data_IF_259245355757
#
_entry.id   IF_259245355757
#
_cell.length_a   1.000
_cell.length_b   1.000
_cell.length_c   1.000
_cell.angle_alpha   90.00
_cell.angle_beta   90.00
_cell.angle_gamma   90.00
#
_symmetry.space_group_name_H-M   'P 1'
#
loop_
_entity.id
_entity.type
_entity.pdbx_description
1 polymer ?
#
# COMPACT_ATOMS: atom_id res chain seq x y z
N UNK A 1 -10.50 -12.19 36.32
CA UNK A 1 -10.81 -11.32 35.31
C UNK A 1 -10.23 -10.49 34.81
N UNK A 2 -9.34 -10.07 34.54
CA UNK A 2 -7.85 -9.03 34.54
C UNK A 2 -7.34 -9.70 32.86
N UNK A 3 -7.56 -10.18 32.50
CA UNK A 3 -6.40 -10.46 31.35
C UNK A 3 -7.10 -10.92 29.99
N UNK A 4 -8.28 -10.62 29.82
CA UNK A 4 -9.21 -11.12 28.88
C UNK A 4 -8.60 -9.77 27.91
N UNK A 5 -8.48 -8.87 28.33
CA UNK A 5 -8.30 -7.50 27.28
C UNK A 5 -6.52 -8.30 26.30
N UNK A 6 -6.27 -8.55 27.10
CA UNK A 6 -4.74 -8.79 26.50
C UNK A 6 -4.85 -9.91 25.67
N UNK A 7 -5.59 -11.07 26.10
CA UNK A 7 -5.81 -12.27 25.10
C UNK A 7 -6.73 -12.04 23.89
N UNK A 8 -7.33 -10.99 24.02
CA UNK A 8 -8.09 -9.84 22.75
C UNK A 8 -7.21 -9.16 21.78
N UNK A 9 -6.34 -8.38 22.19
CA UNK A 9 -5.30 -7.87 21.95
C UNK A 9 -4.34 -8.76 21.02
N UNK A 10 -4.33 -10.01 21.39
CA UNK A 10 -3.00 -10.88 20.86
C UNK A 10 -3.89 -11.77 19.88
N UNK A 11 -5.40 -11.80 19.99
CA UNK A 11 -6.12 -12.09 18.78
C UNK A 11 -5.79 -11.34 17.57
N UNK A 12 -5.94 -10.02 18.19
CA UNK A 12 -6.44 -9.05 16.86
C UNK A 12 -5.06 -8.74 16.34
N UNK A 13 -4.08 -8.92 17.00
CA UNK A 13 -2.63 -8.43 15.92
C UNK A 13 -2.45 -9.64 15.39
N UNK A 14 -2.52 -10.99 15.62
CA UNK A 14 -2.32 -12.26 15.16
C UNK A 14 -3.19 -12.18 13.74
N UNK A 15 -4.44 -12.18 13.95
CA UNK A 15 -5.32 -12.19 13.02
C UNK A 15 -4.70 -11.30 11.89
N UNK A 16 -4.64 -9.81 12.38
CA UNK A 16 -4.12 -8.92 11.19
C UNK A 16 -2.93 -9.83 10.31
N UNK A 17 -2.00 -10.14 11.45
CA UNK A 17 -0.72 -10.41 10.72
C UNK A 17 -1.30 -11.83 9.73
N UNK A 18 -1.71 -12.72 10.40
CA UNK A 18 -1.81 -13.86 9.37
C UNK A 18 -2.96 -13.58 7.70
N UNK A 19 -3.59 -11.88 7.96
CA UNK A 19 -4.67 -11.39 6.96
C UNK A 19 -3.52 -10.76 5.98
N UNK A 20 -2.51 -10.24 6.70
CA UNK A 20 -1.32 -9.15 5.70
C UNK A 20 -0.29 -10.85 4.77
N UNK A 21 -0.59 -11.71 5.34
CA UNK A 21 1.05 -12.66 4.70
C UNK A 21 -0.02 -13.23 3.36
N UNK A 22 -1.84 -13.50 3.86
CA UNK A 22 -2.61 -13.79 2.56
C UNK A 22 -2.24 -12.76 1.09
N UNK A 23 -1.95 -11.72 1.12
CA UNK A 23 -1.70 -10.49 0.26
C UNK A 23 -2.67 -10.09 -0.33
N UNK A 24 -3.67 -10.07 0.57
CA UNK A 24 -5.36 -9.65 0.60
C UNK A 24 -5.19 -8.13 1.09
N UNK A 25 -5.76 -7.23 0.48
CA UNK A 25 -5.39 -5.97 0.92
C UNK A 25 -7.38 -5.75 0.98
N UNK A 26 -7.62 -5.03 2.01
CA UNK A 26 -8.94 -4.17 2.51
C UNK A 26 -9.46 -3.14 1.08
N UNK A 27 -10.27 -3.89 0.05
CA UNK A 27 -10.37 -2.27 -0.84
C UNK A 27 -9.78 -3.24 -2.17
N UNK A 28 -10.18 -1.87 -3.40
CA UNK A 28 -9.77 -2.39 -4.90
C UNK A 28 -9.03 -1.26 -4.78
N UNK A 29 -7.49 -1.11 -4.67
CA UNK A 29 -6.86 -0.43 -4.88
C UNK A 29 -6.55 -0.26 -6.48
N UNK A 30 -6.62 1.32 -6.68
CA UNK A 30 -6.61 1.13 -8.30
C UNK A 30 -5.24 1.16 -8.77
N UNK A 31 -5.04 0.18 -9.40
CA UNK A 31 -3.48 -0.52 -10.26
C UNK A 31 -3.60 0.74 -11.38
N UNK A 32 -2.62 1.67 -10.93
CA UNK A 32 -2.34 2.67 -12.50
C UNK A 32 -1.30 1.66 -13.35
N UNK A 33 -2.03 1.59 -14.50
CA UNK A 33 -1.21 0.69 -15.69
C UNK A 33 -0.24 2.12 -15.92
N UNK A 34 0.98 1.41 -16.02
CA UNK A 34 2.15 2.32 -16.61
C UNK A 34 2.20 2.41 -18.27
N UNK A 35 1.74 2.89 -19.27
CA UNK A 35 2.25 2.92 -20.12
C UNK A 35 3.64 2.86 -21.04
N UNK A 36 3.53 2.06 -21.69
CA UNK A 36 4.64 1.53 -22.32
C UNK A 36 5.88 2.26 -22.63
N UNK A 37 5.59 3.22 -22.95
CA UNK A 37 6.46 4.53 -23.37
C UNK A 37 7.26 4.94 -22.48
N UNK A 38 6.94 5.12 -21.17
CA UNK A 38 6.95 5.57 -20.02
C UNK A 38 9.02 4.94 -19.20
N UNK A 39 8.91 3.45 -19.94
CA UNK A 39 10.45 2.85 -20.22
C UNK A 39 10.94 3.79 -21.03
N UNK A 40 11.07 4.13 -21.99
CA UNK A 40 11.96 4.85 -22.37
C UNK A 40 12.31 6.13 -22.17
N UNK A 41 11.21 6.79 -21.85
CA UNK A 41 11.30 8.33 -21.24
C UNK A 41 12.68 8.99 -20.22
N UNK A 42 13.15 10.15 -20.60
CA UNK A 42 14.58 10.40 -19.94
C UNK A 42 13.70 10.69 -18.40
N UNK A 43 14.35 10.04 -17.49
CA UNK A 43 14.06 9.76 -16.38
C UNK A 43 12.98 8.87 -16.13
N UNK A 44 12.75 7.85 -17.18
CA UNK A 44 12.29 6.79 -16.49
C UNK A 44 10.74 6.75 -15.95
N UNK A 45 10.28 5.41 -15.06
CA UNK A 45 9.34 5.25 -14.14
C UNK A 45 9.45 6.50 -12.95
N UNK A 46 10.88 7.09 -12.76
CA UNK A 46 10.73 7.70 -11.42
C UNK A 46 10.14 9.14 -11.85
N UNK A 47 10.43 9.51 -12.91
CA UNK A 47 9.39 11.07 -13.08
C UNK A 47 7.89 10.94 -13.73
N UNK A 48 7.67 9.36 -14.06
CA UNK A 48 6.40 9.52 -14.34
C UNK A 48 5.26 9.65 -13.08
N UNK A 49 5.77 8.82 -11.57
CA UNK A 49 4.93 9.41 -10.75
C UNK A 49 5.06 10.56 -10.42
N UNK A 50 6.40 11.19 -10.45
CA UNK A 50 6.22 12.63 -9.97
C UNK A 50 5.56 13.72 -10.64
N UNK A 51 5.45 13.51 -11.86
CA UNK A 51 4.30 14.33 -12.72
C UNK A 51 2.95 13.66 -12.75
N UNK A 52 2.46 12.72 -11.92
CA UNK A 52 0.86 12.40 -12.31
C UNK A 52 0.71 11.16 -11.29
N UNK A 53 1.36 10.94 -9.99
CA UNK A 53 0.91 10.90 -8.85
C UNK A 53 1.65 11.62 -7.43
N UNK A 54 2.49 12.19 -7.71
CA UNK A 54 3.12 12.89 -7.07
C UNK A 54 2.38 13.89 -6.35
N UNK A 55 2.20 14.05 -4.81
CA UNK A 55 1.45 14.99 -4.50
C UNK A 55 1.82 16.24 -4.60
N UNK A 56 0.80 17.07 -5.13
CA UNK A 56 0.66 18.59 -5.81
C UNK A 56 0.74 19.21 -4.26
N UNK A 57 1.79 19.11 -3.50
CA UNK A 57 2.06 19.29 -2.27
C UNK A 57 3.38 20.15 -2.41
N UNK A 58 3.73 21.10 -2.92
CA UNK A 58 4.80 21.54 -2.86
C UNK A 58 5.32 22.75 -3.68
N UNK A 59 4.07 23.87 -3.92
CA UNK A 59 3.85 25.14 -4.01
C UNK A 59 2.71 25.38 -3.55
#
# INVERSE_FOLDING_TARGET
MTKFYLIFGIAMISLYGLFTLTGREIGNPERKVLPADVRQSPGGYRSFHFWHSGYQGGK
#
